data_IF_604605436839
#
_entry.id   IF_604605436839
#
_cell.length_a   1.000
_cell.length_b   1.000
_cell.length_c   1.000
_cell.angle_alpha   90.00
_cell.angle_beta   90.00
_cell.angle_gamma   90.00
#
_symmetry.space_group_name_H-M   'P 1'
#
loop_
_entity.id
_entity.type
_entity.pdbx_description
1 polymer ?
#
# COMPACT_ATOMS: atom_id res chain seq x y z
N UNK A 1 3.22 -2.61 2.40
CA UNK A 1 1.77 -3.06 2.69
C UNK A 1 1.10 -2.42 1.53
N UNK A 2 0.19 -4.12 1.52
CA UNK A 2 -0.43 -3.69 0.22
C UNK A 2 -1.89 -3.64 0.79
N UNK A 3 -3.14 -3.55 -0.37
CA UNK A 3 -4.53 -3.99 -0.61
C UNK A 3 -4.59 -4.75 -1.45
N UNK A 4 -4.49 -5.53 -1.47
CA UNK A 4 -4.41 -6.75 -2.90
C UNK A 4 -5.67 -7.28 -3.20
N UNK A 5 -6.64 -7.00 -4.44
CA UNK A 5 -7.18 -8.07 -4.72
C UNK A 5 -6.94 -8.91 -5.32
N UNK A 6 -6.49 -8.80 -6.74
CA UNK A 6 -5.93 -9.22 -7.76
C UNK A 6 -4.45 -8.50 -7.93
N UNK A 7 -4.02 -9.54 -9.64
CA UNK A 7 -3.03 -9.14 -10.08
C UNK A 7 -3.14 -7.69 -10.82
N UNK A 8 -4.49 -7.93 -11.16
CA UNK A 8 -5.02 -6.72 -11.78
C UNK A 8 -5.29 -5.42 -11.41
N UNK A 9 -5.70 -5.55 -9.84
CA UNK A 9 -6.58 -4.40 -8.76
C UNK A 9 -5.39 -4.58 -7.56
N UNK A 10 -4.65 -3.52 -7.19
CA UNK A 10 -4.11 -3.40 -6.22
C UNK A 10 -3.41 -2.10 -5.74
N UNK A 11 -3.11 -1.81 -4.84
CA UNK A 11 -2.39 -0.47 -3.65
C UNK A 11 -1.21 -1.17 -3.31
N UNK A 12 -0.07 -0.57 -3.75
CA UNK A 12 1.05 -1.37 -2.57
C UNK A 12 1.89 -0.05 -2.65
N UNK A 13 1.94 0.48 -0.84
CA UNK A 13 3.00 1.67 -0.38
C UNK A 13 3.69 0.80 0.37
N UNK A 14 5.23 0.87 -0.29
CA UNK A 14 6.40 -0.10 -0.03
C UNK A 14 7.53 1.22 0.03
N UNK A 15 8.80 1.04 0.32
CA UNK A 15 9.94 1.04 0.63
C UNK A 15 10.57 0.17 -1.13
N UNK A 16 11.56 1.29 -1.80
CA UNK A 16 12.33 1.29 -2.51
C UNK A 16 13.46 2.02 -2.73
N UNK A 17 14.29 2.34 -3.79
CA UNK A 17 15.77 2.52 -3.89
C UNK A 17 14.81 3.66 -5.13
N UNK A 18 15.88 4.92 -4.77
CA UNK A 18 15.59 5.71 -5.90
C UNK A 18 17.22 5.83 -6.61
N UNK A 19 17.94 5.55 -7.67
CA UNK A 19 18.89 5.64 -8.11
C UNK A 19 19.38 6.73 -8.43
N UNK A 20 18.27 7.46 -8.72
CA UNK A 20 18.66 9.10 -9.23
C UNK A 20 18.93 10.29 -7.76
N UNK A 21 18.26 9.99 -6.76
CA UNK A 21 18.62 10.69 -5.61
C UNK A 21 19.86 9.82 -4.53
N UNK A 22 19.71 8.52 -4.98
CA UNK A 22 20.50 8.06 -4.38
C UNK A 22 20.49 7.09 -3.05
N UNK A 23 19.21 7.30 -2.76
CA UNK A 23 18.38 7.41 -1.40
C UNK A 23 17.05 6.19 -1.38
N UNK A 24 16.93 5.67 -0.23
CA UNK A 24 15.80 4.99 -0.11
C UNK A 24 14.59 5.84 -0.07
N UNK A 25 13.30 5.44 -0.62
CA UNK A 25 12.23 6.25 -0.79
C UNK A 25 10.58 5.39 -0.39
N UNK A 26 9.69 5.75 0.14
CA UNK A 26 8.47 5.86 0.25
C UNK A 26 7.73 5.77 -1.28
N UNK A 27 7.32 4.92 -2.24
CA UNK A 27 6.42 5.07 -3.20
C UNK A 27 5.13 4.58 -2.95
N UNK A 28 4.01 4.85 -3.55
CA UNK A 28 2.91 3.89 -4.03
C UNK A 28 2.75 3.93 -5.42
N UNK A 29 2.38 2.55 -5.65
CA UNK A 29 2.11 2.13 -6.65
C UNK A 29 0.27 1.61 -6.74
N UNK A 30 -0.48 1.73 -7.74
CA UNK A 30 -1.62 1.26 -8.11
C UNK A 30 -1.89 0.62 -9.52
N UNK A 31 -2.96 -1.05 -9.15
CA UNK A 31 -3.13 -0.97 -10.43
C UNK A 31 -4.95 -0.89 -10.57
N UNK A 32 -5.08 -0.83 -11.65
CA UNK A 32 -6.32 -0.74 -12.19
C UNK A 32 -6.67 -0.95 -13.16
N UNK A 33 -7.16 -2.45 -13.00
CA UNK A 33 -7.78 -3.06 -14.28
C UNK A 33 -6.87 -3.43 -14.95
N UNK A 34 -5.34 -3.71 -14.19
CA UNK A 34 -3.83 -3.76 -15.33
C UNK A 34 -3.48 -2.16 -15.59
N UNK A 35 -3.87 -1.51 -15.36
CA UNK A 35 -3.44 0.14 -15.73
C UNK A 35 -2.21 0.42 -14.63
N UNK A 36 -1.15 0.39 -14.46
CA UNK A 36 -0.20 0.95 -13.39
C UNK A 36 0.25 2.65 -13.14
N UNK A 37 -0.80 3.11 -12.23
CA UNK A 37 -0.07 4.41 -11.68
C UNK A 37 0.54 4.29 -10.94
N UNK A 38 1.60 5.25 -10.67
CA UNK A 38 2.73 5.97 -9.67
C UNK A 38 1.75 6.86 -9.12
N UNK A 39 2.16 6.67 -8.50
CA UNK A 39 1.82 8.39 -7.17
C UNK A 39 2.96 9.03 -7.29
N UNK A 40 2.62 10.30 -7.88
CA UNK A 40 3.95 11.53 -7.41
C UNK A 40 4.80 11.73 -6.26
N UNK A 41 3.94 11.86 -5.38
CA UNK A 41 4.41 11.66 -4.17
C UNK A 41 5.37 10.44 -3.58
N UNK A 42 6.61 10.95 -3.60
CA UNK A 42 7.81 10.07 -2.91
C UNK A 42 8.19 10.78 -1.57
N UNK A 43 8.77 10.08 -0.64
CA UNK A 43 9.12 10.38 0.83
C UNK A 43 10.50 9.87 0.72
N UNK A 44 11.64 10.79 0.92
CA UNK A 44 12.80 10.41 0.91
C UNK A 44 13.08 9.66 2.26
N UNK A 45 13.49 8.39 2.77
CA UNK A 45 14.07 7.87 3.77
C UNK A 45 15.43 7.98 4.48
N UNK A 46 15.45 8.33 6.16
CA UNK A 46 16.69 8.09 6.43
C UNK A 46 16.90 6.10 6.72
N UNK A 47 18.07 5.98 6.86
CA UNK A 47 18.62 4.76 7.14
C UNK A 47 17.38 4.22 8.33
N UNK A 48 17.12 3.16 8.54
CA UNK A 48 16.51 2.47 9.67
C UNK A 48 15.23 1.80 9.32
N UNK A 49 14.53 1.54 10.48
CA UNK A 49 13.00 1.12 10.31
C UNK A 49 12.18 2.37 10.01
N UNK A 50 10.67 1.80 9.37
CA UNK A 50 9.98 2.62 8.79
C UNK A 50 8.50 1.66 9.13
N UNK A 51 7.50 2.58 9.81
CA UNK A 51 6.07 2.16 9.96
C UNK A 51 5.35 2.47 8.81
N UNK A 52 4.36 1.09 8.26
CA UNK A 52 3.38 1.87 7.42
C UNK A 52 1.90 1.86 7.79
N UNK A 53 0.95 2.71 7.62
CA UNK A 53 -0.22 2.12 7.78
C UNK A 53 -0.99 2.28 6.52
N UNK A 54 -2.46 2.05 6.53
CA UNK A 54 -3.45 2.04 5.48
C UNK A 54 -4.80 2.23 6.63
N UNK A 55 -5.37 3.23 6.67
CA UNK A 55 -7.03 3.49 6.85
C UNK A 55 -7.67 3.80 5.85
N UNK A 56 -9.03 2.38 5.74
CA UNK A 56 -9.99 2.34 4.65
C UNK A 56 -11.15 2.45 5.90
N UNK A 57 -11.89 3.75 5.48
CA UNK A 57 -12.62 4.22 6.14
C UNK A 57 -14.17 4.15 4.68
N UNK A 58 -15.01 3.15 4.71
CA UNK A 58 -16.10 3.35 3.56
C UNK A 58 -15.35 3.20 2.01
N UNK A 59 -15.45 4.49 1.31
CA UNK A 59 -14.93 4.27 0.48
C UNK A 59 -13.60 5.21 -0.28
N UNK A 60 -12.88 5.67 1.00
CA UNK A 60 -11.81 5.90 1.02
C UNK A 60 -10.77 5.54 1.88
N UNK A 61 -9.30 5.27 0.98
CA UNK A 61 -7.85 4.64 1.42
C UNK A 61 -7.02 6.01 1.50
N UNK A 62 -6.81 5.98 2.78
CA UNK A 62 -5.35 6.88 3.05
C UNK A 62 -3.92 6.44 3.35
N UNK A 63 -3.53 6.03 2.90
CA UNK A 63 -1.80 5.69 3.48
C UNK A 63 -1.31 6.71 4.19
N UNK A 64 -0.64 6.07 4.94
CA UNK A 64 0.54 6.65 6.01
C UNK A 64 1.92 6.25 6.49
N UNK A 65 2.63 7.12 6.96
CA UNK A 65 3.69 6.47 7.49
C UNK A 65 4.39 7.13 8.32
N UNK A 66 5.49 6.79 9.40
CA UNK A 66 5.82 7.48 10.48
C UNK A 66 7.63 6.59 10.51
N UNK A 67 8.12 7.65 10.77
CA UNK A 67 9.67 7.10 11.36
C UNK A 67 10.03 6.79 12.99
N UNK A 68 8.98 6.87 13.75
CA UNK A 68 9.32 6.90 15.00
C UNK A 68 7.78 5.72 15.94
N UNK A 69 7.02 5.56 15.18
CA UNK A 69 5.97 4.72 15.21
C UNK A 69 4.79 5.78 15.94
N UNK A 70 5.02 6.73 16.11
CA UNK A 70 4.36 7.50 17.16
C UNK A 70 3.01 8.58 16.28
N UNK A 71 4.25 9.65 15.11
CA UNK A 71 3.63 10.73 14.47
C UNK A 71 3.31 9.77 13.09
N UNK A 72 2.36 9.88 12.54
CA UNK A 72 2.24 9.39 11.58
C UNK A 72 1.47 10.34 10.26
N UNK A 73 1.83 10.52 9.05
CA UNK A 73 2.07 12.00 8.05
C UNK A 73 1.72 10.86 6.61
N UNK A 74 0.51 11.52 6.23
CA UNK A 74 -0.12 11.18 5.15
C UNK A 74 0.44 11.15 3.82
N UNK A 75 0.68 10.12 3.23
CA UNK A 75 1.23 9.75 1.87
C UNK A 75 0.42 9.44 0.81
N UNK A 76 0.33 9.90 -0.38
CA UNK A 76 -0.30 10.11 -1.81
C UNK A 76 -1.79 10.67 -1.50
N UNK A 77 -2.47 10.13 -3.08
CA UNK A 77 -3.79 10.06 -2.79
C UNK A 77 -4.97 9.86 -1.67
N UNK A 78 -6.23 10.24 -1.44
CA UNK A 78 -6.91 8.90 -1.01
C UNK A 78 -7.35 8.27 -1.85
N UNK A 79 -7.20 7.07 -2.00
CA UNK A 79 -7.73 6.18 -3.21
C UNK A 79 -9.48 5.64 -3.22
N UNK A 80 -9.88 5.19 -3.75
CA UNK A 80 -11.57 4.55 -4.48
C UNK A 80 -11.38 3.23 -3.57
N UNK A 81 -12.10 2.96 -2.20
CA UNK A 81 -11.71 1.56 -2.23
C UNK A 81 -12.84 0.75 -3.02
N UNK A 82 -13.99 1.09 -3.65
CA UNK A 82 -14.18 0.27 -5.03
C UNK A 82 -13.71 -0.37 -5.63
N UNK A 83 -12.59 0.17 -5.83
CA UNK A 83 -11.62 -0.31 -6.88
C UNK A 83 -11.16 -1.87 -6.82
N UNK A 84 -11.18 -2.51 -5.48
CA UNK A 84 -10.76 -3.62 -4.63
C UNK A 84 -12.40 -4.46 -4.60
N UNK A 85 -12.77 -4.59 -5.41
CA UNK A 85 -14.20 -5.33 -5.56
C UNK A 85 -14.59 -6.48 -6.87
N UNK A 86 -15.37 -7.05 -6.53
CA UNK A 86 -15.63 -8.15 -7.19
C UNK A 86 -16.56 -7.23 -8.28
N UNK A 87 -17.17 -6.51 -7.73
CA UNK A 87 -18.11 -5.67 -9.25
C UNK A 87 -17.42 -4.89 -9.84
N UNK A 88 -16.29 -4.89 -9.43
CA UNK A 88 -15.09 -3.62 -9.98
C UNK A 88 -14.25 -3.91 -11.17
N UNK A 89 -13.77 -5.65 -10.91
CA UNK A 89 -12.51 -6.14 -11.33
C UNK A 89 -13.65 -6.24 -12.99
N UNK A 90 -12.66 -6.25 -14.11
CA UNK A 90 -12.94 -6.37 -15.68
C UNK A 90 -13.05 -7.70 -16.06
N UNK A 91 -12.07 -8.71 -15.25
CA UNK A 91 -11.67 -9.98 -15.44
C UNK A 91 -12.24 -10.92 -14.59
N UNK A 92 -13.38 -10.56 -13.43
CA UNK A 92 -14.48 -11.79 -13.01
C UNK A 92 -13.60 -12.32 -12.23
N UNK A 93 -13.92 -12.09 -10.63
CA UNK A 93 -12.96 -12.96 -9.96
C UNK A 93 -14.42 -13.03 -8.59
N UNK A 94 -13.82 -14.10 -7.93
CA UNK A 94 -14.66 -14.58 -6.91
C UNK A 94 -14.03 -14.50 -5.36
N UNK A 95 -13.18 -13.34 -4.88
CA UNK A 95 -12.46 -12.95 -4.03
C UNK A 95 -12.53 -12.22 -2.77
N UNK A 96 -12.10 -10.93 -2.81
CA UNK A 96 -12.10 -9.96 -1.94
C UNK A 96 -10.81 -9.41 -1.49
N UNK A 97 -10.77 -7.79 -0.71
CA UNK A 97 -9.96 -7.30 -0.81
C UNK A 97 -9.03 -7.73 0.43
N UNK A 98 -7.78 -8.48 0.58
CA UNK A 98 -6.80 -8.70 1.25
C UNK A 98 -6.17 -7.79 1.52
N UNK A 99 -5.32 -7.25 3.08
CA UNK A 99 -4.62 -6.35 3.78
C UNK A 99 -3.26 -7.50 4.06
N UNK A 100 -2.17 -6.51 3.51
CA UNK A 100 -1.18 -7.56 3.37
C UNK A 100 0.40 -6.78 3.39
N UNK A 101 0.93 -7.61 3.80
CA UNK A 101 2.88 -7.86 3.77
C UNK A 101 3.62 -7.85 2.15
N UNK A 102 4.33 -7.05 1.73
CA UNK A 102 5.13 -7.89 0.94
C UNK A 102 6.52 -7.57 -0.02
N UNK A 103 7.43 -8.05 0.17
CA UNK A 103 8.59 -7.69 -0.81
C UNK A 103 8.83 -8.44 -1.89
N UNK A 104 9.09 -7.26 -2.80
CA UNK A 104 9.72 -7.62 -4.53
C UNK A 104 10.41 -7.12 -4.72
N UNK A 105 11.71 -8.01 -5.10
CA UNK A 105 12.58 -8.14 -5.94
C UNK A 105 12.75 -8.97 -7.66
N UNK A 106 12.48 -8.06 -8.41
CA UNK A 106 12.03 -8.56 -9.49
C UNK A 106 13.02 -9.06 -10.24
N UNK A 107 14.23 -8.62 -10.06
CA UNK A 107 15.54 -9.20 -10.92
C UNK A 107 16.10 -10.62 -10.30
N UNK A 108 16.95 -10.26 -9.07
CA UNK A 108 17.65 -10.94 -8.42
C UNK A 108 17.28 -12.11 -7.04
N UNK A 109 15.78 -11.86 -7.08
CA UNK A 109 14.94 -12.72 -5.65
C UNK A 109 15.88 -12.71 -4.48
N UNK A 110 16.87 -11.87 -4.10
CA UNK A 110 17.92 -12.20 -3.33
C UNK A 110 17.79 -11.15 -1.90
N UNK A 111 16.91 -10.12 -1.68
CA UNK A 111 16.83 -9.35 -1.43
C UNK A 111 15.29 -9.33 0.01
N UNK A 112 15.75 -9.54 0.93
CA UNK A 112 14.85 -9.58 1.88
C UNK A 112 13.99 -8.56 2.71
N UNK A 113 13.03 -7.99 2.86
CA UNK A 113 12.40 -7.35 3.86
C UNK A 113 11.82 -8.05 5.51
N UNK A 114 12.22 -7.74 6.57
CA UNK A 114 11.89 -8.33 7.29
C UNK A 114 10.70 -7.08 8.46
N UNK A 115 9.78 -7.84 8.48
CA UNK A 115 8.49 -7.35 9.49
C UNK A 115 8.20 -7.77 10.58
N UNK A 116 8.79 -6.63 11.52
CA UNK A 116 8.57 -6.89 12.98
C UNK A 116 7.33 -7.13 13.70
N UNK A 117 6.08 -6.49 13.15
CA UNK A 117 4.62 -6.90 13.16
C UNK A 117 3.67 -6.48 12.17
N UNK A 118 2.37 -6.88 12.13
CA UNK A 118 1.54 -6.81 11.26
C UNK A 118 0.05 -6.70 12.45
N UNK A 119 -0.19 -5.40 12.66
CA UNK A 119 -1.54 -5.08 12.91
C UNK A 119 -2.71 -4.52 12.54
N UNK A 120 -3.88 -5.74 12.39
CA UNK A 120 -4.97 -5.32 11.74
C UNK A 120 -6.23 -4.97 13.24
N UNK A 121 -6.91 -3.70 12.66
CA UNK A 121 -7.85 -3.15 14.00
C UNK A 121 -9.19 -2.46 13.34
N UNK A 122 -9.86 -3.17 13.68
CA UNK A 122 -11.58 -3.38 12.71
C UNK A 122 -12.68 -2.39 13.84
N UNK A 123 -13.40 -1.59 13.15
CA UNK A 123 -14.10 -1.04 14.07
C UNK A 123 -15.28 -1.59 13.59
N UNK A 124 -16.10 -2.87 14.04
CA UNK A 124 -16.91 -3.67 13.87
C UNK A 124 -18.31 -2.63 13.61
N UNK A 125 -18.38 -2.11 14.71
CA UNK A 125 -19.76 -1.08 14.53
C UNK A 125 -20.27 0.11 14.56
N UNK A 126 -19.21 0.30 13.08
CA UNK A 126 -19.12 1.44 12.45
C UNK A 126 -20.07 1.73 11.23
N UNK A 127 -20.94 2.81 11.75
CA UNK A 127 -22.30 2.42 10.04
C UNK A 127 -21.36 3.51 9.54
N UNK A 128 -20.99 2.46 8.06
CA UNK A 128 -20.18 2.86 6.64
C UNK A 128 -22.03 3.29 6.19
N UNK A 129 -21.61 4.64 5.77
CA UNK A 129 -22.61 5.50 4.72
C UNK A 129 -22.26 5.21 3.08
#
# INVERSE_FOLDING_TARGET
LTLYYDNMNYLFLHKTWDEASGAAQLAIIYMDNGERHDDPQKIRLAEGEVYLAMAINGREIQCSWSADGEKYQNIGAVYDTSHFSDEYSRYGEFTGAFVGMACVDSMLHRKEALFDFFSYRAVEDAIIE
#
